data_IF_131936315815
#
_entry.id   IF_131936315815
#
_cell.length_a   1.000
_cell.length_b   1.000
_cell.length_c   1.000
_cell.angle_alpha   90.00
_cell.angle_beta   90.00
_cell.angle_gamma   90.00
#
_symmetry.space_group_name_H-M   'P 1'
#
loop_
_entity.id
_entity.type
_entity.pdbx_description
1 polymer ?
#
# COMPACT_ATOMS: atom_id res chain seq x y z
N UNK A 1 -15.82 65.97 15.26
CA UNK A 1 -15.78 66.21 16.50
C UNK A 1 -15.97 65.15 17.47
N UNK A 2 -14.86 63.55 17.76
CA UNK A 2 -14.39 63.92 19.37
C UNK A 2 -15.77 63.20 20.08
N UNK A 3 -15.22 62.41 20.86
CA UNK A 3 -14.54 61.50 21.50
C UNK A 3 -15.52 60.18 22.12
N UNK A 4 -15.53 58.89 22.11
CA UNK A 4 -15.43 58.69 23.77
C UNK A 4 -14.45 57.06 23.29
N UNK A 5 -13.48 57.08 23.98
CA UNK A 5 -12.27 55.85 24.26
C UNK A 5 -12.86 54.98 25.68
N UNK A 6 -13.63 54.09 25.12
CA UNK A 6 -13.86 53.14 26.40
C UNK A 6 -12.89 51.66 26.14
N UNK A 7 -11.69 51.35 26.89
CA UNK A 7 -10.46 50.93 27.26
C UNK A 7 -11.08 49.48 27.17
N UNK A 8 -9.62 48.79 26.74
CA UNK A 8 -9.80 47.11 27.45
C UNK A 8 -10.15 46.99 28.13
N UNK A 9 -10.72 45.59 28.23
CA UNK A 9 -10.59 44.65 29.83
C UNK A 9 -10.09 43.03 28.37
N UNK A 10 -9.09 42.72 28.77
CA UNK A 10 -8.48 41.16 28.33
C UNK A 10 -9.02 39.98 29.52
N UNK A 11 -9.72 39.51 28.90
CA UNK A 11 -10.10 38.33 29.11
C UNK A 11 -9.85 36.53 28.15
N UNK A 12 -8.58 36.41 28.27
CA UNK A 12 -8.33 35.23 28.29
C UNK A 12 -9.31 33.92 28.64
N UNK A 13 -9.13 32.71 27.81
CA UNK A 13 -9.52 31.71 27.50
C UNK A 13 -10.78 31.34 27.14
N UNK A 14 -10.84 30.88 25.91
CA UNK A 14 -11.64 29.57 25.52
C UNK A 14 -10.99 29.14 24.14
N UNK A 15 -10.39 28.70 23.61
CA UNK A 15 -9.59 28.09 22.73
C UNK A 15 -10.19 26.53 23.25
N UNK A 16 -11.55 26.47 22.96
CA UNK A 16 -11.73 24.78 22.71
C UNK A 16 -11.70 24.07 22.08
N UNK A 17 -10.69 23.50 21.71
CA UNK A 17 -10.05 22.72 20.79
C UNK A 17 -11.47 21.85 20.33
N UNK A 18 -11.98 21.30 19.57
CA UNK A 18 -12.88 20.66 18.95
C UNK A 18 -11.94 19.23 18.72
N UNK A 19 -11.55 18.52 19.71
CA UNK A 19 -10.40 17.47 19.72
C UNK A 19 -11.66 16.10 19.58
N UNK A 20 -11.91 15.16 19.01
CA UNK A 20 -12.07 13.93 19.29
C UNK A 20 -13.52 13.73 19.93
N UNK A 21 -14.80 13.82 18.72
CA UNK A 21 -15.61 12.94 19.14
C UNK A 21 -16.29 12.22 18.28
N UNK A 22 -15.56 11.21 18.19
CA UNK A 22 -15.89 9.82 17.64
C UNK A 22 -14.97 8.74 18.20
N UNK A 23 -15.16 8.33 19.97
CA UNK A 23 -15.04 7.91 20.73
C UNK A 23 -16.06 6.51 20.56
N UNK A 24 -15.60 5.46 19.52
CA UNK A 24 -17.08 4.41 19.16
C UNK A 24 -16.92 3.49 20.92
N UNK A 25 -18.06 3.36 21.42
CA UNK A 25 -17.97 1.97 22.57
C UNK A 25 -17.08 0.92 22.25
N UNK A 26 -16.06 1.11 23.32
CA UNK A 26 -15.01 0.10 23.30
C UNK A 26 -13.34 0.11 22.72
N UNK A 27 -13.27 1.14 24.43
CA UNK A 27 -11.70 2.02 24.74
C UNK A 27 -10.56 0.79 24.21
N UNK A 28 -10.06 0.45 23.53
CA UNK A 28 -8.68 -0.28 23.38
C UNK A 28 -8.19 -0.22 24.32
N UNK A 29 -7.57 -1.01 24.72
CA UNK A 29 -6.65 -1.69 25.84
C UNK A 29 -5.36 -2.44 25.68
N UNK A 30 -4.35 -1.88 26.74
CA UNK A 30 -2.79 -2.87 26.69
C UNK A 30 -2.93 -4.06 26.11
N UNK A 31 -3.96 -5.31 26.40
CA UNK A 31 -4.17 -6.44 26.45
C UNK A 31 -4.42 -6.93 24.89
N UNK A 32 -5.30 -5.31 23.90
CA UNK A 32 -5.12 -5.66 22.65
C UNK A 32 -4.03 -4.98 21.94
N UNK A 33 -3.47 -3.94 22.49
CA UNK A 33 -2.46 -3.71 21.62
C UNK A 33 -1.36 -2.69 22.69
N UNK A 34 -0.03 -3.41 22.03
CA UNK A 34 1.09 -3.00 23.19
C UNK A 34 2.60 -2.45 21.82
N UNK A 35 2.52 -1.30 21.46
CA UNK A 35 3.87 -0.51 20.70
C UNK A 35 3.88 0.23 21.53
N UNK A 36 5.32 -0.23 22.61
CA UNK A 36 5.58 1.15 23.50
C UNK A 36 6.55 2.34 22.97
N UNK A 37 7.18 2.42 21.54
CA UNK A 37 7.85 2.96 20.71
C UNK A 37 6.84 3.31 20.11
N UNK A 38 5.84 3.52 19.81
CA UNK A 38 5.06 4.73 19.24
C UNK A 38 3.95 5.21 20.54
N UNK A 39 4.58 5.80 21.55
CA UNK A 39 3.85 6.61 22.42
C UNK A 39 2.40 7.66 22.36
N UNK A 40 2.63 8.28 20.80
CA UNK A 40 1.78 9.19 20.55
C UNK A 40 0.57 8.20 19.87
N UNK A 41 0.54 7.38 19.38
CA UNK A 41 -0.49 6.02 18.94
C UNK A 41 -0.92 5.88 20.16
N UNK A 42 -0.16 5.31 20.72
CA UNK A 42 -0.67 4.74 22.24
C UNK A 42 -2.13 5.45 23.17
N UNK A 43 -1.58 6.79 22.84
CA UNK A 43 -2.22 7.88 23.61
C UNK A 43 -3.34 8.09 23.03
N UNK A 44 -3.40 8.54 21.35
CA UNK A 44 -4.80 8.22 21.15
C UNK A 44 -5.48 7.22 21.29
N UNK A 45 -5.25 6.22 22.19
CA UNK A 45 -6.22 5.34 22.12
C UNK A 45 -6.43 4.95 23.36
N UNK A 46 -5.81 6.08 23.98
CA UNK A 46 -6.31 6.52 25.51
C UNK A 46 -5.52 5.44 26.45
N UNK A 47 -4.14 4.46 25.67
CA UNK A 47 -3.65 3.62 26.64
C UNK A 47 -1.97 4.63 26.84
N UNK A 48 -1.88 4.09 28.39
CA UNK A 48 -0.54 4.67 28.75
C UNK A 48 0.97 3.89 27.99
N UNK A 49 1.69 5.16 27.52
CA UNK A 49 2.84 4.93 27.50
C UNK A 49 4.10 4.14 28.48
N UNK A 50 3.75 3.49 28.85
CA UNK A 50 4.35 2.76 30.39
C UNK A 50 3.06 1.58 30.35
N UNK A 51 1.89 1.39 29.74
CA UNK A 51 1.84 0.59 30.27
C UNK A 51 1.80 -1.18 29.80
N UNK A 52 1.62 -1.82 30.23
CA UNK A 52 1.92 -3.32 30.21
C UNK A 52 0.94 -4.29 30.32
N UNK A 53 0.89 -5.26 29.16
CA UNK A 53 -0.42 -6.54 29.21
C UNK A 53 0.00 -6.84 30.04
N UNK A 54 -1.48 -7.01 30.90
CA UNK A 54 -1.33 -7.84 32.32
C UNK A 54 -2.38 -9.17 31.62
N UNK A 55 -1.45 -10.50 30.98
CA UNK A 55 -2.30 -11.14 30.60
C UNK A 55 -1.03 -12.72 31.16
N UNK A 56 -2.12 -13.62 31.98
CA UNK A 56 -1.42 -14.97 32.15
C UNK A 56 -0.54 -15.20 30.89
N UNK A 57 0.25 -16.55 31.22
CA UNK A 57 0.56 -17.64 30.38
C UNK A 57 -0.14 -18.20 29.57
N UNK A 58 -1.44 -18.57 29.80
CA UNK A 58 -2.65 -19.23 29.69
C UNK A 58 -3.04 -18.48 28.05
N UNK A 59 -3.61 -17.08 28.64
CA UNK A 59 -4.29 -16.20 27.47
C UNK A 59 -2.96 -15.85 26.58
N UNK A 60 -1.45 -15.63 26.91
CA UNK A 60 -0.59 -15.33 26.15
C UNK A 60 -0.66 -16.26 24.79
N UNK A 61 -0.38 -17.44 25.10
CA UNK A 61 0.02 -18.67 24.95
C UNK A 61 -1.24 -18.91 23.21
N UNK A 62 -2.77 -18.72 24.18
CA UNK A 62 -3.78 -19.03 23.44
C UNK A 62 -3.92 -17.64 22.51
N UNK A 63 -4.13 -16.73 22.95
CA UNK A 63 -3.80 -15.44 21.92
C UNK A 63 -2.71 -15.50 20.76
N UNK A 64 -1.59 -15.97 21.36
CA UNK A 64 0.11 -16.00 19.95
C UNK A 64 -0.85 -17.03 19.22
N UNK A 65 -1.42 -18.22 19.66
CA UNK A 65 -1.91 -19.28 18.71
C UNK A 65 -2.75 -19.20 17.76
N UNK A 66 -3.68 -18.25 18.38
CA UNK A 66 -4.85 -18.10 17.31
C UNK A 66 -4.17 -16.79 15.77
N UNK A 67 -3.70 -15.91 16.49
CA UNK A 67 -2.73 -15.39 15.94
C UNK A 67 -1.66 -15.85 14.83
N UNK A 68 -1.13 -16.89 15.19
CA UNK A 68 -0.12 -16.96 14.52
C UNK A 68 -1.02 -18.58 13.10
N UNK A 69 -1.75 -19.00 13.39
CA UNK A 69 -2.39 -19.90 12.49
C UNK A 69 -3.46 -18.93 11.48
N UNK A 70 -3.75 -17.74 11.96
CA UNK A 70 -4.21 -16.67 10.98
C UNK A 70 -3.66 -16.27 9.88
N UNK A 71 -2.19 -15.71 10.74
CA UNK A 71 -1.26 -15.29 9.79
C UNK A 71 -0.66 -16.53 8.58
N UNK A 72 -0.33 -17.51 9.24
CA UNK A 72 0.05 -18.63 8.73
C UNK A 72 -0.91 -19.27 7.56
N UNK A 73 -2.18 -19.08 7.97
CA UNK A 73 -2.88 -19.57 6.79
C UNK A 73 -2.84 -18.28 5.87
N UNK A 74 -3.08 -17.19 5.77
CA UNK A 74 -2.79 -15.98 5.12
C UNK A 74 -1.65 -16.30 4.20
N UNK A 75 -0.65 -16.36 4.92
CA UNK A 75 0.51 -16.52 4.23
C UNK A 75 0.92 -17.23 3.08
N UNK A 76 0.41 -18.54 3.35
CA UNK A 76 0.21 -19.66 2.45
C UNK A 76 -0.40 -19.49 1.29
N UNK A 77 -1.24 -18.63 1.21
CA UNK A 77 -1.86 -18.14 -0.05
C UNK A 77 -1.31 -17.40 -0.79
N UNK A 78 0.04 -17.04 -0.33
CA UNK A 78 0.64 -15.94 -0.91
C UNK A 78 1.87 -16.37 -2.05
N UNK A 79 1.84 -15.38 -3.10
CA UNK A 79 3.39 -15.93 -3.78
C UNK A 79 4.56 -15.61 -3.13
N UNK A 80 4.36 -14.98 -1.88
CA UNK A 80 5.81 -15.23 -1.26
C UNK A 80 6.00 -16.59 -0.12
N UNK A 81 4.97 -17.64 0.33
CA UNK A 81 4.97 -18.34 -0.01
C UNK A 81 5.56 -19.53 -1.06
N UNK A 82 4.82 -19.23 -1.93
CA UNK A 82 5.11 -20.05 -2.80
C UNK A 82 6.59 -19.95 -3.49
N UNK A 83 7.28 -18.68 -3.23
CA UNK A 83 8.72 -18.49 -3.48
C UNK A 83 9.70 -19.38 -2.37
N UNK A 84 9.52 -19.73 -1.02
CA UNK A 84 9.67 -20.47 -0.04
C UNK A 84 10.09 -18.76 0.82
N UNK A 85 9.30 -17.99 0.66
CA UNK A 85 9.64 -17.06 2.19
C UNK A 85 8.61 -17.77 3.07
N UNK A 86 9.43 -17.95 4.29
CA UNK A 86 8.89 -18.47 5.79
C UNK A 86 8.49 -17.37 6.75
N UNK A 87 8.16 -17.70 7.94
CA UNK A 87 7.70 -16.50 8.82
C UNK A 87 8.76 -16.30 9.32
N UNK A 88 9.83 -16.95 9.59
CA UNK A 88 11.48 -16.87 9.90
C UNK A 88 12.22 -16.10 9.07
N UNK A 89 12.23 -15.96 7.69
CA UNK A 89 12.57 -15.47 6.70
C UNK A 89 12.07 -13.75 6.91
N UNK A 90 11.18 -12.92 7.39
CA UNK A 90 11.16 -11.78 8.05
C UNK A 90 11.13 -11.62 9.02
N UNK A 91 10.80 -12.51 10.32
CA UNK A 91 10.72 -12.53 11.50
C UNK A 91 11.63 -12.81 12.49
N UNK A 92 12.41 -12.15 13.46
CA UNK A 92 12.91 -13.45 14.16
C UNK A 92 12.33 -13.77 15.55
N UNK A 93 12.68 -15.08 15.37
CA UNK A 93 11.82 -15.91 16.73
C UNK A 93 12.61 -15.56 18.16
N UNK A 94 13.99 -15.02 17.83
CA UNK A 94 14.59 -14.51 19.12
C UNK A 94 14.47 -13.40 19.94
N UNK A 95 14.25 -12.50 19.28
CA UNK A 95 13.81 -10.81 19.35
C UNK A 95 13.00 -10.75 19.93
N UNK A 96 11.53 -11.64 20.44
CA UNK A 96 10.37 -11.21 21.43
C UNK A 96 10.22 -12.30 22.30
N UNK A 97 11.05 -12.85 23.17
CA UNK A 97 10.08 -13.74 24.23
C UNK A 97 9.59 -15.00 23.22
N UNK A 98 9.96 -15.46 21.82
CA UNK A 98 9.24 -16.82 20.95
C UNK A 98 8.23 -16.40 20.69
N UNK A 99 7.30 -16.57 20.50
CA UNK A 99 5.91 -15.91 19.73
C UNK A 99 5.10 -15.25 20.43
N UNK A 100 4.88 -15.11 21.90
CA UNK A 100 4.60 -14.42 23.00
C UNK A 100 4.20 -12.87 22.30
N UNK A 101 4.74 -12.19 21.91
CA UNK A 101 4.64 -11.32 20.99
C UNK A 101 3.62 -10.99 19.78
N UNK A 102 2.97 -12.09 19.73
CA UNK A 102 1.68 -12.14 18.59
C UNK A 102 0.49 -11.78 19.34
N UNK A 103 0.58 -12.28 20.77
CA UNK A 103 -0.95 -12.49 21.67
C UNK A 103 -1.03 -10.66 21.43
N UNK A 104 -0.49 -9.47 21.51
CA UNK A 104 -1.09 -8.32 21.09
C UNK A 104 -1.02 -7.41 19.75
N UNK A 105 -1.41 -6.92 19.57
CA UNK A 105 -0.85 -6.06 18.38
C UNK A 105 0.10 -5.32 18.75
N UNK A 106 0.98 -5.25 18.25
CA UNK A 106 2.81 -5.18 18.18
C UNK A 106 3.49 -4.43 16.89
N UNK A 107 4.46 -3.84 17.03
CA UNK A 107 5.46 -4.00 16.30
C UNK A 107 6.69 -4.82 16.21
N UNK A 108 6.54 -6.10 15.81
CA UNK A 108 7.88 -6.62 15.88
C UNK A 108 9.02 -6.09 15.55
N UNK A 109 10.23 -6.55 15.71
CA UNK A 109 11.54 -6.73 14.73
C UNK A 109 11.35 -7.62 13.74
N UNK A 110 12.15 -6.82 12.70
CA UNK A 110 11.44 -7.46 11.12
C UNK A 110 13.36 -7.70 10.76
N UNK A 111 13.57 -8.73 10.49
CA UNK A 111 14.91 -9.69 10.09
C UNK A 111 15.14 -9.05 8.53
N UNK A 112 14.33 -9.00 7.62
CA UNK A 112 13.96 -8.94 6.54
C UNK A 112 13.03 -7.37 5.91
N UNK A 113 13.25 -6.67 5.22
CA UNK A 113 11.93 -5.55 5.02
C UNK A 113 11.79 -6.18 3.63
N UNK A 114 10.50 -5.36 3.23
CA UNK A 114 10.13 -5.62 1.71
C UNK A 114 11.13 -4.92 0.78
N UNK A 115 11.91 -3.68 0.92
CA UNK A 115 12.88 -3.41 0.28
C UNK A 115 14.13 -4.18 0.24
N UNK A 116 14.36 -5.23 0.86
CA UNK A 116 15.79 -5.82 0.77
C UNK A 116 15.37 -6.80 -0.30
N UNK A 117 13.99 -7.24 -0.66
CA UNK A 117 13.79 -7.94 -2.21
C UNK A 117 13.40 -7.15 -3.21
N UNK A 118 12.66 -5.86 -3.07
CA UNK A 118 11.77 -5.09 -3.95
C UNK A 118 12.31 -3.96 -4.51
N UNK A 119 13.59 -3.35 -4.54
CA UNK A 119 14.54 -3.18 -4.93
C UNK A 119 14.12 -2.04 -5.86
N UNK A 120 13.87 -2.17 -6.72
CA UNK A 120 12.94 -1.20 -8.12
C UNK A 120 11.89 -0.41 -7.37
N UNK A 121 10.78 -1.18 -6.63
CA UNK A 121 9.70 -0.87 -6.26
C UNK A 121 10.07 0.55 -4.91
N UNK A 122 11.19 -0.26 -3.63
CA UNK A 122 11.56 1.06 -3.26
C UNK A 122 12.10 2.12 -3.81
N UNK A 123 13.18 2.00 -4.92
CA UNK A 123 13.82 3.12 -5.52
C UNK A 123 12.90 3.87 -6.17
N UNK A 124 11.58 3.35 -6.96
CA UNK A 124 10.39 4.39 -7.04
C UNK A 124 10.25 4.72 -6.07
N UNK A 125 9.46 3.81 -4.87
CA UNK A 125 8.61 4.70 -3.90
C UNK A 125 9.15 5.87 -2.86
N UNK A 126 10.50 6.12 -3.13
CA UNK A 126 11.76 7.22 -2.87
C UNK A 126 11.87 8.04 -3.19
N UNK A 127 11.16 8.46 -4.55
CA UNK A 127 10.51 9.65 -5.16
C UNK A 127 9.20 10.03 -4.79
N UNK A 128 8.44 8.86 -4.23
CA UNK A 128 7.17 10.11 -3.97
C UNK A 128 6.70 10.83 -2.95
N UNK A 129 5.76 11.68 -2.68
CA UNK A 129 5.40 12.95 -2.25
C UNK A 129 4.54 13.30 -1.70
N UNK A 130 3.72 11.90 -2.19
CA UNK A 130 2.15 11.83 -1.56
C UNK A 130 2.24 11.02 -0.23
N UNK A 131 2.73 9.69 -0.44
CA UNK A 131 2.89 8.45 0.56
C UNK A 131 4.57 8.56 1.23
N UNK A 132 4.93 9.62 1.14
CA UNK A 132 6.95 9.75 1.59
C UNK A 132 6.85 9.15 2.83
N UNK A 133 5.93 9.40 4.17
CA UNK A 133 6.07 9.10 5.45
C UNK A 133 5.59 7.58 5.40
N UNK A 134 4.96 7.03 5.02
CA UNK A 134 3.92 5.67 5.03
C UNK A 134 5.25 4.36 4.42
N UNK A 135 5.25 3.10 5.63
CA UNK A 135 5.63 2.04 5.16
C UNK A 135 4.90 1.06 4.16
N UNK A 136 5.55 0.04 3.81
CA UNK A 136 5.01 -0.43 2.42
C UNK A 136 4.17 -1.26 2.85
N UNK A 137 4.37 -1.52 4.47
CA UNK A 137 3.14 -2.34 5.23
C UNK A 137 1.32 -1.63 5.62
N UNK A 138 1.80 -0.25 5.11
CA UNK A 138 0.47 0.91 5.34
C UNK A 138 -0.58 -0.02 4.27
N UNK A 139 -0.25 -0.13 3.42
CA UNK A 139 -1.04 -0.46 2.14
C UNK A 139 -1.12 -1.92 1.70
N UNK A 140 -0.30 -2.74 1.62
CA UNK A 140 -0.42 -4.23 1.70
C UNK A 140 -0.42 -4.99 2.56
N UNK A 141 -0.50 -4.63 4.13
CA UNK A 141 -0.71 -5.52 4.85
C UNK A 141 -1.15 -4.48 5.89
N UNK A 142 -2.54 -4.51 5.81
CA UNK A 142 -3.50 -3.16 6.84
C UNK A 142 -3.71 -4.31 7.57
N UNK A 143 -4.53 -3.50 9.05
CA UNK A 143 -5.31 -4.08 10.02
C UNK A 143 -6.69 -4.78 9.39
N UNK A 144 -6.79 -5.80 9.31
CA UNK A 144 -8.13 -6.30 8.75
C UNK A 144 -8.43 -7.12 9.70
N UNK A 145 -9.99 -7.00 9.89
CA UNK A 145 -11.08 -7.80 10.85
C UNK A 145 -10.86 -9.12 10.49
N UNK A 146 -10.65 -10.22 12.03
CA UNK A 146 -10.42 -11.79 11.34
C UNK A 146 -11.63 -11.92 10.52
N UNK A 147 -11.71 -13.47 10.01
CA UNK A 147 -12.99 -13.90 9.12
C UNK A 147 -14.45 -14.22 10.29
N UNK A 148 -14.31 -14.06 11.72
CA UNK A 148 -15.16 -14.31 12.17
C UNK A 148 -15.60 -12.83 12.75
N UNK A 149 -15.10 -11.92 13.18
CA UNK A 149 -15.04 -10.69 12.97
C UNK A 149 -16.00 -9.56 12.09
N UNK A 150 -15.17 -10.25 10.47
CA UNK A 150 -15.60 -9.18 8.83
C UNK A 150 -17.25 -8.91 9.28
N UNK A 151 -17.34 -7.75 8.75
CA UNK A 151 -18.33 -7.49 8.21
C UNK A 151 -18.12 -6.52 6.69
N UNK A 152 -19.00 -6.04 6.22
CA UNK A 152 -18.84 -5.52 4.81
C UNK A 152 -19.25 -3.97 5.04
N UNK A 153 -19.78 -3.71 6.24
CA UNK A 153 -19.94 -2.11 7.25
C UNK A 153 -18.32 -2.10 7.86
N UNK A 154 -17.80 -1.48 7.61
CA UNK A 154 -16.55 -0.54 7.83
C UNK A 154 -16.55 0.18 9.83
N UNK A 155 -17.82 0.61 9.74
CA UNK A 155 -17.93 0.83 11.19
C UNK A 155 -18.08 -0.58 12.06
N UNK A 156 -18.68 -1.38 11.46
CA UNK A 156 -18.62 -2.82 12.33
C UNK A 156 -17.37 -3.61 12.49
N UNK A 157 -16.46 -3.26 11.27
CA UNK A 157 -15.47 -4.25 11.06
C UNK A 157 -14.07 -3.37 11.82
N UNK A 158 -14.34 -1.64 11.96
CA UNK A 158 -13.23 -1.59 11.83
C UNK A 158 -12.71 -1.77 13.13
N UNK A 159 -13.16 -1.48 14.02
CA UNK A 159 -12.77 -1.76 15.61
C UNK A 159 -12.58 -3.05 16.07
N UNK A 160 -12.41 -4.16 15.47
CA UNK A 160 -12.25 -5.47 15.46
C UNK A 160 -10.90 -5.56 14.86
N UNK A 161 -10.77 -4.33 14.21
CA UNK A 161 -9.62 -5.04 12.46
C UNK A 161 -8.40 -4.67 13.44
N UNK A 162 -7.30 -5.84 14.52
CA UNK A 162 -6.25 -5.69 15.44
C UNK A 162 -5.61 -6.09 14.60
N UNK A 163 -5.26 -7.13 13.52
CA UNK A 163 -4.36 -8.24 12.93
C UNK A 163 -3.97 -7.91 11.96
N UNK A 164 -3.15 -7.77 11.61
CA UNK A 164 -2.19 -7.33 10.54
C UNK A 164 -2.38 -8.59 8.90
N UNK A 165 -2.48 -8.35 8.21
CA UNK A 165 -2.96 -9.18 6.73
C UNK A 165 -1.49 -9.94 6.39
N UNK A 166 -1.37 -11.04 6.09
CA UNK A 166 -0.05 -11.45 5.32
C UNK A 166 -0.68 -12.29 4.33
N UNK A 167 -1.18 -11.61 3.52
CA UNK A 167 -1.19 -11.74 1.71
C UNK A 167 -0.59 -11.24 0.98
N UNK A 168 -0.22 -9.87 1.21
CA UNK A 168 0.77 -8.61 0.40
C UNK A 168 -0.28 -8.43 -1.04
N UNK A 169 -0.64 -8.70 -1.34
CA UNK A 169 -0.98 -8.69 -3.26
C UNK A 169 -2.56 -7.77 -2.56
N UNK A 170 -2.34 -6.56 -3.56
CA UNK A 170 -3.16 -5.48 -3.79
C UNK A 170 -4.23 -5.87 -4.73
N UNK A 171 -5.41 -6.21 -4.74
CA UNK A 171 -6.45 -6.35 -5.57
C UNK A 171 -7.18 -5.10 -6.13
N UNK A 172 -6.61 -4.62 -7.41
CA UNK A 172 -7.08 -3.11 -8.06
C UNK A 172 -8.43 -3.46 -9.03
N UNK A 173 -9.39 -3.76 -8.47
CA UNK A 173 -11.00 -3.58 -8.18
C UNK A 173 -11.76 -3.17 -7.72
N UNK A 174 -13.09 -2.58 -8.56
CA UNK A 174 -14.38 -1.66 -7.85
C UNK A 174 -15.29 -2.60 -7.26
N UNK A 175 -15.21 -3.68 -6.99
CA UNK A 175 -16.15 -4.62 -6.36
C UNK A 175 -15.77 -5.33 -5.76
N UNK A 176 -14.01 -6.06 -5.79
CA UNK A 176 -13.30 -7.58 -5.30
C UNK A 176 -13.51 -6.94 -3.51
N UNK A 177 -13.95 -8.49 -2.79
CA UNK A 177 -13.82 -8.28 -1.38
C UNK A 177 -12.47 -8.86 -0.83
N UNK A 178 -11.61 -8.52 0.04
CA UNK A 178 -10.65 -9.49 0.52
C UNK A 178 -11.40 -10.43 1.30
N UNK A 179 -12.52 -10.62 1.98
CA UNK A 179 -13.01 -11.67 2.18
C UNK A 179 -14.21 -11.59 1.62
N UNK A 180 -14.74 -12.99 1.41
CA UNK A 180 -16.28 -13.18 0.95
C UNK A 180 -17.17 -14.29 1.70
N UNK A 181 -18.53 -14.16 1.90
CA UNK A 181 -19.17 -14.86 2.21
C UNK A 181 -18.89 -16.62 1.69
N UNK A 182 -18.94 -18.16 2.40
CA UNK A 182 -18.67 -19.33 2.13
C UNK A 182 -18.53 -19.79 3.18
N UNK A 183 -18.17 -21.50 3.23
CA UNK A 183 -18.60 -22.38 4.66
C UNK A 183 -17.04 -22.35 5.06
N UNK A 184 -17.87 -22.12 6.60
CA UNK A 184 -16.34 -22.71 7.55
C UNK A 184 -17.01 -23.78 8.08
N UNK A 185 -15.40 -24.32 8.60
CA UNK A 185 -15.84 -26.12 9.73
C UNK A 185 -16.48 -25.50 10.86
N UNK A 186 -17.12 -26.28 11.44
CA UNK A 186 -18.23 -25.64 12.87
C UNK A 186 -17.28 -27.01 13.58
N UNK A 187 -16.75 -27.52 14.18
CA UNK A 187 -16.49 -28.41 15.12
C UNK A 187 -16.09 -29.74 14.38
N UNK A 188 -16.20 -31.25 14.61
CA UNK A 188 -15.62 -32.25 13.13
C UNK A 188 -16.10 -31.79 12.19
N UNK A 189 -17.48 -32.44 11.75
CA UNK A 189 -18.02 -32.60 10.69
C UNK A 189 -19.34 -31.16 10.25
N UNK A 190 -19.17 -30.51 11.21
CA UNK A 190 -20.04 -29.42 10.82
C UNK A 190 -19.74 -28.01 9.41
N UNK A 191 -20.48 -27.57 9.01
CA UNK A 191 -20.09 -26.17 8.41
C UNK A 191 -21.01 -25.32 8.76
N UNK A 192 -20.96 -24.05 8.70
CA UNK A 192 -21.66 -22.82 8.96
C UNK A 192 -21.48 -21.83 7.30
N UNK A 193 -21.97 -21.05 7.37
CA UNK A 193 -21.94 -20.05 6.07
C UNK A 193 -21.10 -18.71 7.07
N UNK A 194 -20.10 -18.26 6.98
CA UNK A 194 -19.55 -17.24 7.24
C UNK A 194 -18.28 -16.94 6.33
N UNK A 195 -17.33 -15.91 6.88
CA UNK A 195 -16.92 -15.02 5.59
C UNK A 195 -15.75 -15.97 5.81
N UNK A 196 -14.75 -15.89 4.44
CA UNK A 196 -13.58 -16.28 4.11
C UNK A 196 -12.50 -15.75 3.34
N UNK A 197 -11.26 -15.74 3.59
CA UNK A 197 -10.32 -15.20 2.49
C UNK A 197 -10.54 -15.49 1.18
N UNK A 198 -11.09 -14.38 0.24
CA UNK A 198 -10.98 -14.43 -1.22
C UNK A 198 -9.75 -14.97 -1.46
N UNK A 199 -9.86 -15.37 -2.97
CA UNK A 199 -8.79 -15.95 -3.57
C UNK A 199 -8.64 -15.38 -5.14
N UNK A 200 -7.60 -14.89 -5.73
CA UNK A 200 -7.90 -14.69 -7.17
C UNK A 200 -7.74 -15.89 -7.98
N UNK A 201 -7.43 -15.45 -9.25
CA UNK A 201 -7.83 -16.61 -10.05
C UNK A 201 -6.66 -18.04 -10.28
N UNK A 202 -5.46 -17.11 -9.44
CA UNK A 202 -4.28 -18.15 -9.33
C UNK A 202 -4.39 -18.89 -8.16
N UNK A 203 -5.33 -18.53 -6.86
CA UNK A 203 -5.73 -19.18 -6.05
C UNK A 203 -5.02 -17.77 -4.85
N UNK A 204 -4.45 -17.12 -4.67
CA UNK A 204 -3.80 -16.25 -4.03
C UNK A 204 -4.77 -15.12 -3.47
N UNK A 205 -4.39 -14.95 -1.62
CA UNK A 205 -5.27 -14.38 -1.33
C UNK A 205 -5.03 -12.75 -1.45
N UNK A 206 -5.82 -11.84 -1.30
CA UNK A 206 -5.40 -10.35 -1.88
C UNK A 206 -5.66 -9.36 -0.56
N UNK A 207 -5.43 -8.04 -0.72
CA UNK A 207 -6.22 -7.18 -0.17
C UNK A 207 -6.77 -6.26 -1.38
N UNK A 208 -8.23 -5.76 -0.77
CA UNK A 208 -8.75 -5.15 -1.74
C UNK A 208 -8.14 -3.70 -1.31
N UNK A 209 -8.79 -2.73 -2.34
CA UNK A 209 -8.19 -1.27 -2.32
C UNK A 209 -9.47 -0.89 -1.15
N UNK A 210 -10.15 -1.19 -0.88
CA UNK A 210 -11.12 -0.76 0.74
C UNK A 210 -10.43 -0.77 1.77
N UNK A 211 -9.96 -1.86 2.16
CA UNK A 211 -8.69 -2.36 3.42
C UNK A 211 -7.31 -1.99 2.70
N UNK A 212 -6.50 -1.52 1.89
CA UNK A 212 -5.68 -0.85 1.33
C UNK A 212 -5.58 0.63 1.66
N UNK A 213 -6.61 1.26 1.42
CA UNK A 213 -6.45 2.80 1.37
C UNK A 213 -7.45 3.53 2.19
N UNK A 214 -8.75 3.32 2.63
CA UNK A 214 -9.50 3.37 3.04
C UNK A 214 -10.20 2.79 3.97
N UNK A 215 -9.63 2.25 4.99
CA UNK A 215 -10.08 1.36 6.03
C UNK A 215 -10.53 1.73 7.12
N UNK A 216 -11.55 1.98 7.88
CA UNK A 216 -11.32 2.48 9.15
C UNK A 216 -10.85 1.41 10.31
N UNK A 217 -9.61 1.79 10.56
CA UNK A 217 -8.51 0.76 11.35
C UNK A 217 -7.87 1.87 12.27
N UNK A 218 -8.55 2.24 13.70
CA UNK A 218 -8.04 3.36 14.08
C UNK A 218 -6.66 2.43 14.86
N UNK A 219 -6.90 1.00 15.43
CA UNK A 219 -6.08 0.19 15.75
C UNK A 219 -4.55 0.29 14.96
N UNK A 220 -4.38 0.44 14.30
CA UNK A 220 -3.13 0.40 13.10
C UNK A 220 -2.42 1.41 13.15
N UNK A 221 -1.30 1.50 13.82
CA UNK A 221 -0.32 2.69 13.76
C UNK A 221 -0.27 3.15 12.69
N UNK A 222 -0.40 2.38 11.54
CA UNK A 222 0.09 2.76 9.88
C UNK A 222 -1.06 4.06 9.51
N UNK A 223 -2.17 3.90 10.36
CA UNK A 223 -3.64 5.01 9.59
C UNK A 223 -3.38 6.11 10.47
N UNK A 224 -2.81 6.09 11.76
CA UNK A 224 -2.65 6.90 12.38
C UNK A 224 -1.51 8.07 11.98
N UNK A 225 -0.29 7.50 11.28
CA UNK A 225 0.69 8.14 10.63
C UNK A 225 0.38 8.48 9.75
N UNK A 226 -0.71 7.55 8.67
CA UNK A 226 -1.01 8.43 7.59
C UNK A 226 -2.21 9.28 8.10
N UNK A 227 -2.25 10.31 8.96
CA UNK A 227 -3.27 11.33 9.27
C UNK A 227 -4.91 10.22 9.03
N UNK A 228 -4.72 9.20 9.19
CA UNK A 228 -6.20 8.44 9.02
C UNK A 228 -6.96 7.67 8.27
N UNK A 229 -5.45 8.09 7.04
CA UNK A 229 -5.82 7.27 5.84
C UNK A 229 -7.34 8.43 5.12
N UNK A 230 -8.11 7.56 4.05
CA UNK A 230 -9.00 8.19 3.23
C UNK A 230 -10.29 7.63 3.85
N UNK A 231 -10.63 6.93 5.11
CA UNK A 231 -11.81 6.33 5.27
C UNK A 231 -12.62 8.13 6.28
N UNK A 232 -13.84 8.22 5.97
CA UNK A 232 -14.62 9.20 6.84
C UNK A 232 -14.61 9.33 8.04
N UNK A 233 -14.12 8.08 8.68
CA UNK A 233 -14.51 7.79 9.99
C UNK A 233 -12.85 8.22 10.88
N UNK A 234 -11.75 7.79 10.02
CA UNK A 234 -10.60 8.17 10.73
C UNK A 234 -9.53 9.64 10.28
N UNK A 235 -10.44 9.56 8.67
CA UNK A 235 -9.30 10.71 8.08
C UNK A 235 -9.48 12.08 8.79
N UNK A 236 -7.90 13.05 8.25
CA UNK A 236 -8.04 14.06 9.10
C UNK A 236 -7.20 15.00 7.63
N UNK A 237 -7.41 14.59 6.60
CA UNK A 237 -7.02 14.77 4.90
C UNK A 237 -8.50 15.98 4.86
N UNK A 238 -7.77 16.49 3.39
CA UNK A 238 -8.62 17.51 2.81
C UNK A 238 -9.80 16.73 2.46
N UNK A 239 -11.11 17.30 2.41
CA UNK A 239 -12.43 16.67 2.16
C UNK A 239 -12.32 15.57 0.76
N UNK A 240 -11.23 16.10 -0.53
CA UNK A 240 -11.54 15.98 -1.24
C UNK A 240 -10.47 14.21 -1.56
N UNK A 241 -9.67 14.37 -0.39
CA UNK A 241 -9.00 12.42 -0.28
C UNK A 241 -9.77 11.38 0.81
N UNK A 242 -10.87 12.02 0.98
CA UNK A 242 -11.80 10.95 1.58
C UNK A 242 -12.73 10.29 0.93
N UNK A 243 -12.95 8.76 0.93
CA UNK A 243 -13.79 7.83 0.12
C UNK A 243 -14.32 7.01 0.98
N UNK A 244 -15.76 7.29 0.01
CA UNK A 244 -17.10 6.46 0.91
C UNK A 244 -16.70 5.35 0.72
N UNK A 245 -15.94 4.91 -0.57
CA UNK A 245 -16.33 3.31 -0.98
C UNK A 245 -15.09 2.44 -1.77
N UNK A 246 -15.11 1.72 -2.06
CA UNK A 246 -14.25 0.84 -2.71
C UNK A 246 -14.23 1.46 -4.13
N UNK A 247 -15.34 2.36 -4.62
CA UNK A 247 -15.43 2.64 -6.24
C UNK A 247 -14.56 3.83 -5.94
N UNK A 248 -14.89 4.79 -5.33
CA UNK A 248 -14.21 6.17 -5.49
C UNK A 248 -12.54 5.81 -5.48
N UNK A 249 -12.03 5.01 -4.09
CA UNK A 249 -10.39 4.73 -4.35
C UNK A 249 -10.29 3.95 -5.93
N UNK A 250 -10.86 3.18 -5.93
CA UNK A 250 -10.87 2.04 -7.26
C UNK A 250 -10.67 3.70 -8.88
N UNK A 251 -11.41 4.76 -8.37
CA UNK A 251 -11.46 5.84 -9.60
C UNK A 251 -10.10 6.83 -9.43
N UNK A 252 -9.74 6.72 -8.78
CA UNK A 252 -8.64 7.46 -8.09
C UNK A 252 -7.16 7.18 -8.23
N UNK A 253 -7.26 5.35 -7.66
CA UNK A 253 -6.29 4.38 -8.11
C UNK A 253 -6.42 4.65 -9.88
N UNK A 254 -7.30 4.41 -10.64
CA UNK A 254 -7.19 4.22 -12.32
C UNK A 254 -6.61 6.03 -12.59
N UNK A 255 -7.22 7.08 -12.11
CA UNK A 255 -6.51 8.34 -12.65
C UNK A 255 -4.98 8.61 -12.74
N UNK A 256 -4.23 7.73 -11.84
CA UNK A 256 -2.90 7.55 -11.29
C UNK A 256 -2.40 6.29 -12.17
N UNK A 257 -3.01 4.92 -12.36
CA UNK A 257 -2.37 4.24 -13.23
C UNK A 257 -2.49 4.20 -14.39
N UNK A 258 -3.60 4.77 -15.04
CA UNK A 258 -4.50 5.21 -16.95
C UNK A 258 -2.87 5.62 -17.41
N UNK A 259 -2.46 6.76 -17.25
CA UNK A 259 -1.60 7.44 -18.36
C UNK A 259 -0.07 6.87 -18.42
N UNK A 260 0.39 6.09 -16.83
CA UNK A 260 1.26 5.51 -16.68
C UNK A 260 0.98 4.00 -17.32
N UNK A 261 0.15 3.41 -17.67
CA UNK A 261 -0.05 2.18 -18.77
C UNK A 261 -0.16 2.63 -19.86
N UNK A 262 -0.86 3.49 -20.63
CA UNK A 262 -0.73 4.05 -21.69
C UNK A 262 0.84 4.45 -22.36
N UNK A 263 1.10 5.47 -21.48
CA UNK A 263 2.49 5.45 -22.21
C UNK A 263 3.17 4.65 -22.24
N UNK A 264 3.50 3.79 -21.03
CA UNK A 264 4.49 2.30 -20.91
C UNK A 264 4.05 1.77 -22.67
N UNK A 265 2.69 1.56 -22.89
CA UNK A 265 2.22 0.65 -24.03
C UNK A 265 3.33 1.81 -25.21
N UNK A 266 2.95 2.53 -25.06
CA UNK A 266 3.26 3.69 -26.58
C UNK A 266 4.54 3.57 -26.70
N UNK A 267 6.04 3.56 -25.29
CA UNK A 267 7.57 3.06 -25.39
C UNK A 267 7.47 2.14 -26.11
N UNK A 268 6.94 1.29 -24.97
CA UNK A 268 7.34 -0.28 -25.11
C UNK A 268 7.31 -0.86 -26.79
N UNK A 269 6.30 -0.13 -27.12
CA UNK A 269 5.26 -0.42 -28.49
C UNK A 269 6.55 -0.10 -29.63
N UNK A 270 7.13 1.26 -29.58
CA UNK A 270 7.41 1.72 -30.38
C UNK A 270 9.45 1.24 -29.99
N UNK A 271 9.78 1.11 -29.39
CA UNK A 271 10.95 0.52 -29.00
C UNK A 271 11.74 -0.47 -30.18
N UNK A 272 10.86 -1.65 -30.42
CA UNK A 272 10.94 -2.64 -31.17
C UNK A 272 10.99 -2.08 -32.78
N UNK A 273 10.08 -1.25 -32.95
CA UNK A 273 10.00 -0.84 -34.60
C UNK A 273 11.00 0.27 -34.86
N UNK A 274 11.33 1.20 -33.93
CA UNK A 274 12.45 2.17 -34.13
C UNK A 274 13.99 1.66 -34.36
N UNK A 275 14.12 0.48 -33.18
CA UNK A 275 15.18 -0.53 -33.50
C UNK A 275 15.09 -1.08 -34.61
N UNK A 276 13.95 -1.89 -35.52
CA UNK A 276 14.13 -2.08 -37.21
C UNK A 276 14.29 -1.49 -38.13
N UNK A 277 13.57 -0.36 -38.02
CA UNK A 277 13.82 1.35 -39.02
C UNK A 277 15.63 1.64 -38.91
N UNK A 278 16.04 1.58 -37.65
CA UNK A 278 16.87 2.11 -37.68
C UNK A 278 18.23 1.27 -38.04
N UNK A 279 17.80 -0.18 -38.73
CA UNK A 279 18.94 -1.20 -39.07
C UNK A 279 18.76 -0.72 -40.79
N UNK A 280 18.16 -0.45 -41.24
CA UNK A 280 18.02 0.14 -42.51
C UNK A 280 18.15 1.34 -42.70
N UNK A 281 18.32 2.49 -41.70
CA UNK A 281 18.24 3.64 -42.01
C UNK A 281 20.10 4.54 -42.43
N UNK A 282 20.15 4.96 -43.17
CA UNK A 282 21.33 4.95 -44.03
C UNK A 282 21.23 6.67 -42.57
N UNK A 283 22.04 6.62 -42.01
CA UNK A 283 22.86 7.61 -41.22
C UNK A 283 24.08 7.78 -40.86
N UNK A 284 25.24 8.80 -40.14
CA UNK A 284 26.27 9.00 -39.92
C UNK A 284 26.48 8.25 -38.44
N UNK A 285 27.90 7.50 -38.04
CA UNK A 285 28.26 6.97 -36.96
C UNK A 285 27.81 7.60 -35.59
N UNK A 286 27.61 8.65 -35.85
CA UNK A 286 27.17 10.03 -34.66
C UNK A 286 25.94 9.73 -34.37
N UNK A 287 25.20 9.66 -35.52
CA UNK A 287 23.53 10.24 -35.67
C UNK A 287 23.12 8.66 -34.97
N UNK A 288 23.54 7.75 -35.67
CA UNK A 288 23.35 6.43 -35.17
C UNK A 288 23.53 5.80 -33.79
N UNK A 289 24.46 6.70 -33.21
CA UNK A 289 24.90 5.91 -32.15
C UNK A 289 24.25 6.87 -30.96
N UNK A 290 23.55 8.40 -31.04
CA UNK A 290 22.84 8.77 -30.92
C UNK A 290 21.60 8.04 -30.59
N UNK A 291 21.04 8.01 -32.15
CA UNK A 291 19.53 6.98 -31.78
C UNK A 291 19.80 5.90 -30.93
N UNK A 292 20.41 4.57 -31.13
CA UNK A 292 20.86 3.88 -30.31
C UNK A 292 20.47 4.19 -28.88
N UNK A 293 21.51 5.35 -28.47
CA UNK A 293 21.33 5.63 -26.73
C UNK A 293 19.93 6.10 -26.37
N UNK A 294 19.60 7.21 -27.08
CA UNK A 294 17.94 7.41 -26.94
C UNK A 294 17.42 6.22 -26.50
N UNK A 295 17.29 5.23 -27.81
CA UNK A 295 16.24 4.00 -27.30
C UNK A 295 16.67 3.09 -25.99
N UNK A 296 17.99 2.67 -26.27
CA UNK A 296 18.49 2.16 -24.55
C UNK A 296 17.38 2.76 -23.25
N UNK A 297 17.85 4.72 -23.58
CA UNK A 297 17.52 4.79 -21.82
C UNK A 297 15.95 4.63 -22.33
N UNK A 298 14.91 4.73 -23.13
CA UNK A 298 13.73 5.09 -22.82
C UNK A 298 13.01 3.16 -22.67
N UNK A 299 13.66 2.44 -23.11
CA UNK A 299 13.90 0.98 -22.95
C UNK A 299 14.19 0.91 -21.43
N UNK A 300 15.19 1.32 -20.88
CA UNK A 300 15.24 1.69 -19.34
C UNK A 300 14.20 1.90 -18.55
N UNK A 301 13.65 2.98 -18.53
CA UNK A 301 12.42 3.76 -17.95
C UNK A 301 11.37 2.87 -17.85
N UNK A 302 11.13 2.01 -19.45
CA UNK A 302 10.03 1.23 -19.64
C UNK A 302 9.67 -0.24 -19.18
N UNK A 303 11.54 -0.68 -18.56
CA UNK A 303 11.81 -1.60 -18.11
C UNK A 303 11.57 -1.37 -16.82
N UNK A 304 11.88 -0.43 -16.15
CA UNK A 304 11.73 0.32 -14.66
C UNK A 304 10.11 0.47 -14.21
N UNK A 305 9.25 0.48 -15.45
CA UNK A 305 7.89 0.77 -14.65
C UNK A 305 7.77 -0.29 -15.19
N UNK A 306 7.52 -1.52 -15.58
CA UNK A 306 7.12 -2.66 -15.54
C UNK A 306 7.41 -3.04 -14.52
N UNK A 307 8.79 -3.27 -13.75
CA UNK A 307 9.55 -4.10 -12.74
C UNK A 307 8.88 -3.56 -11.55
N UNK A 308 8.52 -1.98 -11.62
CA UNK A 308 7.91 -1.75 -10.57
C UNK A 308 6.54 -2.25 -10.27
N UNK A 309 5.63 -2.05 -11.38
CA UNK A 309 4.00 -3.05 -11.74
C UNK A 309 2.97 -2.06 -10.64
N UNK A 310 3.41 -1.00 -10.13
CA UNK A 310 2.65 -0.60 -9.57
C UNK A 310 1.66 0.22 -10.56
N UNK A 311 2.54 0.80 -11.47
CA UNK A 311 1.66 1.63 -12.51
C UNK A 311 1.68 3.05 -12.10
N UNK A 312 1.92 4.04 -11.19
CA UNK A 312 2.10 4.96 -10.41
C UNK A 312 2.13 5.13 -9.28
N UNK A 313 1.21 4.16 -8.32
CA UNK A 313 0.54 3.93 -6.98
C UNK A 313 1.71 4.11 -6.03
N UNK A 314 3.15 3.43 -6.87
CA UNK A 314 4.11 3.78 -5.92
C UNK A 314 4.68 5.51 -6.00
N UNK A 315 4.85 5.97 -6.89
CA UNK A 315 5.24 7.25 -6.71
C UNK A 315 5.15 7.83 -8.33
N UNK A 316 3.50 8.61 -7.98
CA UNK A 316 3.03 8.72 -9.50
C UNK A 316 3.68 10.20 -10.27
N UNK A 317 4.01 11.31 -9.90
CA UNK A 317 4.34 12.31 -10.36
C UNK A 317 5.72 11.97 -10.82
N UNK A 318 6.93 10.84 -10.37
CA UNK A 318 7.89 10.61 -10.93
C UNK A 318 7.80 9.80 -12.17
N UNK A 319 7.16 8.57 -12.26
CA UNK A 319 6.47 8.02 -13.35
C UNK A 319 6.19 8.84 -14.13
N UNK A 320 5.09 9.53 -13.64
CA UNK A 320 4.32 10.53 -15.19
C UNK A 320 5.81 11.25 -16.09
N UNK A 321 6.87 11.45 -14.78
CA UNK A 321 7.75 12.19 -15.23
C UNK A 321 8.86 11.43 -16.22
N UNK A 322 9.02 10.34 -15.73
CA UNK A 322 9.46 9.63 -16.55
C UNK A 322 8.97 8.81 -17.81
N UNK A 323 7.75 8.88 -18.17
CA UNK A 323 6.75 8.59 -19.01
C UNK A 323 6.87 9.14 -20.14
N UNK A 324 7.03 10.96 -19.96
CA UNK A 324 7.30 12.32 -20.65
C UNK A 324 8.87 11.98 -21.37
N UNK A 325 9.65 11.60 -20.37
CA UNK A 325 10.92 11.41 -20.51
C UNK A 325 10.93 10.67 -21.53
N UNK A 326 11.11 8.99 -21.54
CA UNK A 326 10.86 8.48 -22.62
C UNK A 326 9.99 8.32 -23.91
N UNK A 327 9.12 9.19 -24.24
CA UNK A 327 8.44 9.61 -25.15
C UNK A 327 9.19 10.72 -25.86
N UNK A 328 9.88 11.80 -25.15
CA UNK A 328 10.76 12.63 -25.76
C UNK A 328 12.09 11.70 -26.06
N UNK A 329 12.39 11.08 -25.62
CA UNK A 329 13.91 9.88 -25.91
C UNK A 329 13.31 9.47 -27.71
N UNK A 330 12.02 8.73 -27.59
CA UNK A 330 11.53 8.56 -28.66
C UNK A 330 11.25 9.49 -30.02
N UNK A 331 11.02 10.78 -29.61
CA UNK A 331 10.68 11.53 -30.27
C UNK A 331 12.15 12.06 -30.79
N UNK A 332 13.31 12.09 -30.13
CA UNK A 332 14.11 12.56 -30.23
C UNK A 332 14.62 11.62 -31.36
N UNK A 333 14.50 10.36 -30.89
CA UNK A 333 15.50 9.08 -32.15
C UNK A 333 14.49 9.05 -33.35
N UNK A 334 13.37 9.37 -33.13
CA UNK A 334 12.60 9.22 -34.81
C UNK A 334 13.46 10.91 -35.59
N UNK A 335 13.19 11.51 -34.98
CA UNK A 335 14.08 12.69 -35.55
C UNK A 335 15.14 12.66 -35.54
N UNK A 336 16.00 12.15 -35.50
CA UNK A 336 17.41 11.56 -36.24
C UNK A 336 17.49 10.79 -37.23
N UNK A 337 16.11 9.47 -37.03
CA UNK A 337 16.41 8.54 -37.96
C UNK A 337 15.80 8.95 -39.15
N UNK A 338 14.83 9.75 -39.12
CA UNK A 338 14.17 11.05 -40.42
C UNK A 338 14.72 11.71 -41.37
N UNK A 339 16.17 12.01 -40.47
CA UNK A 339 17.39 12.93 -41.66
C UNK A 339 18.06 12.09 -42.32
N UNK A 340 17.43 10.31 -42.03
CA UNK A 340 18.74 9.29 -42.75
C UNK A 340 17.73 8.92 -43.91
N UNK A 341 18.27 8.54 -45.25
CA UNK A 341 17.61 8.17 -45.96
C UNK A 341 17.45 6.52 -45.90
N UNK A 342 16.57 5.47 -46.46
CA UNK A 342 16.57 4.64 -46.50
C UNK A 342 17.73 3.75 -47.48
N UNK A 343 17.99 2.43 -46.97
CA UNK A 343 19.03 1.98 -48.01
C UNK A 343 17.72 0.97 -48.89
N UNK A 344 18.04 1.25 -50.56
CA UNK A 344 17.60 0.34 -51.32
C UNK A 344 17.15 -1.00 -51.10
N UNK A 345 15.64 -1.96 -50.26
CA UNK A 345 15.91 -3.31 -50.22
C UNK A 345 16.23 -3.64 -52.26
N UNK A 346 17.81 -4.16 -52.15
CA UNK A 346 17.83 -4.97 -53.67
C UNK A 346 17.15 -5.77 -53.79
N UNK A 347 16.09 -5.33 -54.65
CA UNK A 347 15.09 -6.92 -55.59
C UNK A 347 15.92 -7.65 -55.79
N UNK A 348 16.31 -8.49 -55.56
CA UNK A 348 16.91 -10.20 -56.38
C UNK A 348 15.57 -10.02 -57.07
#
# INVERSE_FOLDING_TARGET
MLTKITTLTLSCLAAIGFSAACAAEGSYNVNQINIPEKPEFMASLGIAKDAKPDLTKDQKTQLAGKAYHEKADQHFMSVHAQKGVSCNTCHDPRSLDGVAWMAVVNKPVIRQTCQDCHTVQADVFAHTDTHDKLDCIACHMPNVASAADYSTDQNAAGPKALRRIHTYKILVDPKASSMVEGEVKVGKDGTAKGYVMAKDEDGNGYVDLMWSCARNTPADYTVFEGKGCHNPATSKLDEGLIYQDQKEVYGETLKWQTPIKEGYKEIAGAIPRMRKLLEVTRLSPADQTDARLLLDKADQIATMIKKDGSWGMHAQNYLLDQVKTAQAYLAKAQQIMDKGGYNKIATK
#
